data_IF_140398061711
#
_entry.id   IF_140398061711
#
_cell.length_a   1.000
_cell.length_b   1.000
_cell.length_c   1.000
_cell.angle_alpha   90.00
_cell.angle_beta   90.00
_cell.angle_gamma   90.00
#
_symmetry.space_group_name_H-M   'P 1'
#
loop_
_entity.id
_entity.type
_entity.pdbx_description
1 polymer ?
#
# COMPACT_ATOMS: atom_id res chain seq x y z
N UNK A 1 8.49 -26.56 12.59
CA UNK A 1 7.92 -25.88 14.05
C UNK A 1 6.55 -26.87 13.95
N UNK A 2 6.15 -27.00 15.55
CA UNK A 2 5.03 -27.93 15.78
C UNK A 2 3.90 -26.65 15.82
N UNK A 3 2.45 -26.68 14.86
CA UNK A 3 1.69 -25.90 15.62
C UNK A 3 0.34 -26.90 15.20
N UNK A 4 -0.84 -25.77 16.03
CA UNK A 4 -1.82 -26.98 15.41
C UNK A 4 -2.88 -26.67 14.25
N UNK A 5 -4.15 -27.28 14.57
CA UNK A 5 -5.28 -27.01 12.71
C UNK A 5 -5.95 -26.73 13.98
N UNK A 6 -6.43 -25.72 13.69
CA UNK A 6 -7.77 -24.88 14.54
C UNK A 6 -9.11 -25.28 13.55
N UNK A 7 -10.24 -25.35 13.97
CA UNK A 7 -11.32 -25.54 13.31
C UNK A 7 -12.30 -24.21 13.12
N UNK A 8 -12.30 -24.35 11.72
CA UNK A 8 -13.01 -22.73 11.32
C UNK A 8 -14.42 -22.34 11.64
N UNK A 9 -14.85 -21.42 11.75
CA UNK A 9 -16.29 -20.54 12.26
C UNK A 9 -17.23 -21.68 11.67
N UNK A 10 -16.92 -22.03 10.62
CA UNK A 10 -18.31 -22.95 9.78
C UNK A 10 -18.00 -24.39 10.91
N UNK A 11 -17.30 -24.64 11.78
CA UNK A 11 -17.43 -25.91 12.41
C UNK A 11 -16.80 -27.25 11.54
N UNK A 12 -16.53 -27.25 10.17
CA UNK A 12 -17.22 -28.12 9.33
C UNK A 12 -15.58 -28.62 8.86
N UNK A 13 -14.17 -28.25 9.30
CA UNK A 13 -12.62 -28.39 8.78
C UNK A 13 -12.03 -28.14 10.06
N UNK A 14 -11.29 -28.71 10.46
CA UNK A 14 -9.65 -27.98 10.65
C UNK A 14 -8.78 -27.52 9.86
N UNK A 15 -8.36 -26.37 9.81
CA UNK A 15 -7.24 -25.90 8.94
C UNK A 15 -6.33 -25.26 9.64
N UNK A 16 -5.42 -25.47 8.56
CA UNK A 16 -3.66 -25.14 8.82
C UNK A 16 -3.46 -23.64 8.78
N UNK A 17 -3.00 -23.05 9.72
CA UNK A 17 -2.47 -21.43 9.21
C UNK A 17 -1.25 -21.66 8.51
N UNK A 18 -1.69 -21.57 7.15
CA UNK A 18 -1.44 -21.08 6.06
C UNK A 18 -1.69 -19.66 5.08
N UNK A 19 -0.64 -19.30 4.64
CA UNK A 19 -0.75 -17.83 3.86
C UNK A 19 -2.14 -17.74 2.75
N UNK A 20 -2.70 -18.99 2.30
CA UNK A 20 -3.79 -19.15 1.06
C UNK A 20 -4.87 -18.71 2.40
N UNK A 21 -4.68 -19.47 3.77
CA UNK A 21 -6.05 -19.76 4.65
C UNK A 21 -6.05 -18.48 4.84
N UNK A 22 -4.99 -17.65 5.81
CA UNK A 22 -5.30 -16.14 6.21
C UNK A 22 -5.50 -15.35 5.28
N UNK A 23 -5.55 -15.31 3.95
CA UNK A 23 -5.75 -14.46 2.73
C UNK A 23 -7.35 -14.86 2.35
N UNK A 24 -7.95 -15.86 2.95
CA UNK A 24 -9.62 -16.61 2.41
C UNK A 24 -9.83 -15.53 3.87
N UNK A 25 -9.52 -14.92 4.59
CA UNK A 25 -9.98 -14.72 5.75
C UNK A 25 -9.85 -12.62 5.37
N UNK A 26 -9.13 -12.46 5.01
CA UNK A 26 -8.83 -11.16 4.66
C UNK A 26 -9.46 -10.79 3.31
N UNK A 27 -10.13 -11.75 2.57
CA UNK A 27 -10.64 -11.50 1.59
C UNK A 27 -12.29 -11.64 1.95
N UNK A 28 -12.50 -12.45 2.45
CA UNK A 28 -14.02 -12.45 3.61
C UNK A 28 -13.98 -10.73 3.76
N UNK A 29 -13.32 -10.51 4.94
CA UNK A 29 -13.46 -9.13 5.38
C UNK A 29 -13.63 -7.94 4.17
N UNK A 30 -12.61 -7.73 3.16
CA UNK A 30 -12.53 -6.82 1.98
C UNK A 30 -14.10 -6.63 1.61
N UNK A 31 -15.45 -7.14 2.24
CA UNK A 31 -16.07 -6.75 0.78
C UNK A 31 -16.89 -5.40 1.23
N UNK A 32 -16.67 -4.96 2.90
CA UNK A 32 -17.20 -3.73 2.98
C UNK A 32 -16.05 -2.75 3.97
N UNK A 33 -15.48 -2.06 3.53
CA UNK A 33 -14.11 -1.43 4.37
C UNK A 33 -14.53 -0.23 4.20
N UNK A 34 -14.30 0.41 5.12
CA UNK A 34 -14.59 1.72 5.69
C UNK A 34 -13.56 3.34 4.98
N UNK A 35 -14.00 4.38 4.60
CA UNK A 35 -13.14 5.17 3.94
C UNK A 35 -11.34 4.97 4.87
N UNK A 36 -10.38 5.57 4.58
CA UNK A 36 -9.59 5.52 4.88
C UNK A 36 -8.94 5.91 6.35
N UNK A 37 -9.89 7.56 6.30
CA UNK A 37 -9.81 8.44 7.57
C UNK A 37 -11.30 7.90 8.55
N UNK A 38 -12.05 6.70 8.24
CA UNK A 38 -13.04 6.24 9.10
C UNK A 38 -12.47 5.42 10.45
N UNK A 39 -13.68 4.54 10.17
CA UNK A 39 -13.77 3.82 11.92
C UNK A 39 -13.17 2.56 11.10
N UNK A 40 -12.05 2.10 11.54
CA UNK A 40 -11.42 0.59 11.14
C UNK A 40 -11.96 -0.42 12.24
N UNK A 41 -12.46 -0.51 13.34
CA UNK A 41 -12.34 -0.66 14.61
C UNK A 41 -13.25 -2.11 14.60
N UNK A 42 -14.21 -2.08 13.96
CA UNK A 42 -14.83 -2.95 13.28
C UNK A 42 -14.55 -3.71 11.96
N UNK A 43 -13.24 -3.36 11.41
CA UNK A 43 -12.52 -4.26 10.49
C UNK A 43 -12.04 -5.51 11.11
N UNK A 44 -12.50 -6.62 11.15
CA UNK A 44 -12.02 -8.05 11.89
C UNK A 44 -12.22 -8.91 10.23
N UNK A 45 -10.56 -9.85 10.40
CA UNK A 45 -10.44 -10.85 9.57
C UNK A 45 -10.34 -11.82 10.61
N UNK A 46 -10.79 -12.06 11.92
CA UNK A 46 -11.28 -13.05 13.04
C UNK A 46 -12.07 -13.93 12.50
N UNK A 47 -11.89 -15.18 12.96
CA UNK A 47 -13.05 -16.00 12.53
C UNK A 47 -13.70 -15.73 11.43
N UNK A 48 -13.34 -15.25 10.58
CA UNK A 48 -14.27 -15.72 8.87
C UNK A 48 -15.33 -16.75 8.30
N UNK A 49 -16.32 -16.86 8.06
CA UNK A 49 -16.67 -17.78 6.98
C UNK A 49 -15.95 -18.32 6.30
N UNK A 50 -16.24 -19.90 6.32
CA UNK A 50 -15.57 -20.02 4.98
C UNK A 50 -14.73 -21.93 5.39
N UNK A 51 -14.81 -22.89 4.09
CA UNK A 51 -13.80 -23.74 4.86
C UNK A 51 -13.03 -24.09 4.37
N UNK A 52 -12.12 -22.75 3.89
CA UNK A 52 -10.19 -22.81 3.72
C UNK A 52 -9.99 -21.79 5.06
N UNK A 53 -11.11 -21.09 6.03
CA UNK A 53 -10.36 -19.26 6.63
C UNK A 53 -9.89 -19.84 8.38
N UNK A 54 -9.06 -19.36 8.60
CA UNK A 54 -8.22 -19.90 9.94
C UNK A 54 -8.64 -18.94 10.75
N UNK A 55 -9.25 -19.72 11.25
CA UNK A 55 -9.78 -18.64 12.61
C UNK A 55 -9.02 -17.17 13.80
N UNK A 56 -7.56 -17.62 13.55
CA UNK A 56 -7.04 -16.71 14.42
C UNK A 56 -6.24 -16.30 13.41
N UNK A 57 -6.71 -14.84 12.73
CA UNK A 57 -6.10 -14.30 12.31
C UNK A 57 -6.20 -12.76 12.35
N UNK A 58 -5.29 -11.55 12.35
CA UNK A 58 -6.06 -10.53 12.37
C UNK A 58 -5.19 -9.35 11.42
N UNK A 59 -5.54 -8.09 11.51
CA UNK A 59 -4.25 -6.79 10.82
C UNK A 59 -3.92 -6.73 11.15
N UNK A 60 -3.11 -5.81 10.84
CA UNK A 60 -2.16 -4.89 11.38
C UNK A 60 -2.22 -3.45 10.78
N UNK A 61 -2.34 -2.47 11.78
CA UNK A 61 -2.56 -0.85 11.27
C UNK A 61 -1.32 0.09 11.88
N UNK A 62 -1.24 1.18 10.34
CA UNK A 62 0.06 2.06 11.04
C UNK A 62 -1.66 3.41 10.42
N UNK A 63 -1.05 3.91 11.68
CA UNK A 63 -1.69 5.07 12.14
C UNK A 63 -0.60 6.47 11.58
N UNK A 64 -1.24 7.67 10.80
CA UNK A 64 -0.58 8.57 10.18
C UNK A 64 -1.52 9.63 10.28
N UNK A 65 -0.85 11.09 10.74
CA UNK A 65 -1.72 12.19 11.09
C UNK A 65 -2.04 12.50 9.14
N UNK A 66 -3.58 13.09 9.18
CA UNK A 66 -3.48 13.63 8.07
C UNK A 66 -2.96 14.96 7.75
N UNK A 67 -2.45 15.63 8.96
CA UNK A 67 -1.75 16.56 8.44
C UNK A 67 -0.27 16.62 8.98
N UNK A 68 0.59 16.14 8.57
CA UNK A 68 2.43 15.59 8.88
C UNK A 68 2.96 16.95 9.99
N UNK A 69 2.37 18.32 9.37
CA UNK A 69 3.41 19.80 10.05
C UNK A 69 2.92 19.67 11.10
N UNK A 70 1.56 18.88 11.95
CA UNK A 70 1.39 18.62 13.53
C UNK A 70 2.32 17.62 14.31
N UNK A 71 2.98 17.29 13.30
CA UNK A 71 4.18 16.03 13.87
C UNK A 71 5.55 16.97 14.13
N UNK A 72 6.01 17.02 15.39
CA UNK A 72 7.22 17.87 16.10
C UNK A 72 8.62 17.40 15.52
N UNK A 73 9.12 18.30 14.57
CA UNK A 73 10.52 18.17 13.81
C UNK A 73 10.11 17.71 12.37
N UNK A 74 8.98 17.56 12.30
CA UNK A 74 8.73 17.28 10.48
C UNK A 74 8.93 18.42 9.86
N UNK A 75 9.01 17.85 8.15
CA UNK A 75 9.40 18.98 7.45
C UNK A 75 8.59 18.44 6.29
N UNK A 76 8.53 19.09 5.56
CA UNK A 76 7.86 19.04 4.04
C UNK A 76 8.50 17.29 3.45
N UNK A 77 10.41 17.33 2.99
CA UNK A 77 10.74 16.40 2.45
C UNK A 77 10.90 15.12 3.40
N UNK A 78 10.70 15.10 4.59
CA UNK A 78 10.57 13.86 5.46
C UNK A 78 9.16 13.16 5.52
N UNK A 79 7.72 14.25 5.27
CA UNK A 79 6.78 13.73 4.90
C UNK A 79 6.51 13.31 3.37
N UNK A 80 7.17 13.56 2.80
CA UNK A 80 6.97 12.89 1.39
C UNK A 80 8.11 11.93 1.09
N UNK A 81 9.14 11.49 2.06
CA UNK A 81 9.55 10.01 2.49
C UNK A 81 8.58 9.59 3.05
N UNK A 82 7.83 9.78 4.33
CA UNK A 82 6.89 8.89 4.67
C UNK A 82 6.12 8.50 3.93
N UNK A 83 5.48 9.41 2.78
CA UNK A 83 4.29 9.07 2.22
C UNK A 83 4.68 8.07 0.78
N UNK A 84 6.29 8.11 0.62
CA UNK A 84 7.02 7.03 -0.57
C UNK A 84 7.23 6.03 0.00
N UNK A 85 7.35 5.65 1.40
CA UNK A 85 7.80 4.27 2.02
C UNK A 85 6.25 3.88 2.26
N UNK A 86 5.01 4.77 2.61
CA UNK A 86 3.91 3.77 2.96
C UNK A 86 3.49 3.48 1.36
N UNK A 87 3.41 4.00 0.11
CA UNK A 87 3.61 3.76 -1.07
C UNK A 87 4.12 2.83 -1.41
N UNK A 88 5.38 2.47 -0.79
CA UNK A 88 6.27 0.83 -1.28
C UNK A 88 5.68 0.16 -0.51
N UNK A 89 5.35 0.23 0.83
CA UNK A 89 4.73 -0.73 1.54
C UNK A 89 3.34 -1.32 1.17
N UNK A 90 2.78 -0.76 0.91
CA UNK A 90 1.58 -1.47 -0.03
C UNK A 90 1.38 -1.60 -1.29
N UNK A 91 2.68 -1.81 -2.06
CA UNK A 91 2.89 -2.12 -3.35
C UNK A 91 4.28 -3.21 -3.55
N UNK A 92 5.26 -2.61 -3.67
CA UNK A 92 6.58 -3.69 -3.72
C UNK A 92 6.78 -3.84 -2.28
N UNK A 93 6.72 -3.60 -1.33
CA UNK A 93 7.00 -4.19 -0.26
C UNK A 93 6.50 -5.43 0.03
N UNK A 94 4.99 -5.88 -0.51
CA UNK A 94 4.40 -7.00 -0.69
C UNK A 94 5.12 -8.29 -0.95
N UNK A 95 5.70 -7.90 -1.98
CA UNK A 95 6.59 -8.98 -2.75
C UNK A 95 7.70 -10.20 -1.30
N UNK A 96 7.93 -8.94 -0.51
CA UNK A 96 8.58 -9.90 0.65
C UNK A 96 8.23 -10.34 1.80
N UNK A 97 6.80 -10.40 1.69
CA UNK A 97 5.38 -10.40 2.94
C UNK A 97 5.29 -12.09 2.75
N UNK A 98 5.28 -12.79 2.12
CA UNK A 98 4.99 -14.11 2.03
C UNK A 98 6.56 -15.14 2.67
N UNK A 99 7.49 -14.64 1.94
CA UNK A 99 8.38 -15.15 2.84
C UNK A 99 8.95 -14.62 4.63
N UNK A 100 8.16 -14.07 5.15
CA UNK A 100 8.26 -13.68 6.53
C UNK A 100 7.03 -14.25 7.01
N UNK A 101 5.88 -15.18 6.33
CA UNK A 101 4.95 -15.74 6.32
C UNK A 101 3.54 -15.12 7.24
N UNK A 102 3.49 -13.30 6.00
CA UNK A 102 2.63 -12.30 6.15
C UNK A 102 1.71 -12.52 4.87
N UNK A 103 0.60 -12.86 4.84
CA UNK A 103 -0.51 -12.17 3.59
C UNK A 103 -0.04 -10.94 2.99
N UNK A 104 -0.01 -11.43 1.58
CA UNK A 104 0.26 -9.31 0.86
C UNK A 104 -1.46 -9.00 1.01
N UNK A 105 -1.52 -7.93 1.10
CA UNK A 105 -2.69 -7.41 0.92
C UNK A 105 -3.57 -7.28 -0.32
N UNK A 106 -5.46 -7.73 0.18
CA UNK A 106 -5.80 -7.70 -1.26
C UNK A 106 -5.80 -6.55 -1.60
N UNK A 107 -6.56 -6.41 -2.84
CA UNK A 107 -6.71 -5.29 -3.85
C UNK A 107 -7.38 -3.99 -3.74
N UNK A 108 -8.57 -4.55 -2.85
CA UNK A 108 -9.50 -3.66 -2.01
C UNK A 108 -8.88 -3.16 -0.92
N UNK A 109 -8.16 -3.64 -0.06
CA UNK A 109 -6.83 -2.54 1.11
C UNK A 109 -6.13 -1.81 0.36
N UNK A 110 -5.20 -2.28 -0.87
CA UNK A 110 -4.75 -1.74 -1.20
C UNK A 110 -5.35 0.01 -1.87
N UNK A 111 -6.23 -0.76 -2.83
CA UNK A 111 -7.14 0.51 -2.76
C UNK A 111 -7.34 1.48 -1.76
N UNK A 112 -8.51 0.87 -0.94
CA UNK A 112 -8.84 1.93 0.23
C UNK A 112 -7.27 3.08 0.86
N UNK A 113 -5.79 2.14 0.71
CA UNK A 113 -4.84 2.37 1.58
C UNK A 113 -4.18 3.54 0.46
N UNK A 114 -4.04 3.40 -0.84
CA UNK A 114 -4.02 4.46 -1.47
C UNK A 114 -4.50 6.08 -1.39
N UNK A 115 -5.69 5.79 -1.16
CA UNK A 115 -6.80 6.89 -0.96
C UNK A 115 -6.33 7.56 -0.04
N UNK A 116 -6.34 6.85 1.40
CA UNK A 116 -5.66 7.49 2.88
C UNK A 116 -4.23 8.31 2.55
N UNK A 117 -3.27 7.19 2.04
CA UNK A 117 -2.19 8.46 1.48
C UNK A 117 -1.98 9.38 0.68
N UNK A 118 -2.80 9.69 -0.65
CA UNK A 118 -3.05 10.43 -1.37
C UNK A 118 -3.87 11.65 -0.59
N UNK A 119 -4.65 11.42 0.61
CA UNK A 119 -5.14 12.46 1.60
C UNK A 119 -4.13 12.97 2.20
N UNK A 120 -2.75 12.23 2.78
CA UNK A 120 -1.85 13.04 3.27
C UNK A 120 -1.43 14.30 2.91
N UNK A 121 -1.24 15.58 3.86
CA UNK A 121 -1.30 16.73 3.70
C UNK A 121 0.30 16.94 4.88
N UNK A 122 0.88 18.47 4.46
CA UNK A 122 1.56 19.24 4.70
C UNK A 122 1.29 20.62 4.96
N UNK A 123 0.97 21.11 5.95
CA UNK A 123 0.38 22.52 6.16
C UNK A 123 -0.84 22.76 5.32
N UNK A 124 -1.67 21.91 5.73
CA UNK A 124 -3.05 21.82 4.92
C UNK A 124 -2.82 21.61 3.38
N UNK A 125 -1.59 21.89 2.67
CA UNK A 125 -1.01 21.32 1.00
C UNK A 125 -1.33 19.42 0.91
N UNK A 126 -1.39 19.44 0.04
CA UNK A 126 -1.51 17.77 -0.42
C UNK A 126 0.29 17.85 -0.87
N UNK A 127 0.97 16.73 -0.12
CA UNK A 127 2.00 16.81 -0.04
C UNK A 127 2.60 16.27 -1.69
N UNK A 128 3.31 16.77 -2.95
CA UNK A 128 2.89 15.92 -3.85
C UNK A 128 3.92 14.45 -4.09
N UNK A 129 3.53 13.75 -4.98
CA UNK A 129 4.28 12.60 -5.20
C UNK A 129 5.29 12.30 -5.87
N UNK A 130 6.49 11.90 -5.53
CA UNK A 130 7.18 12.26 -6.61
C UNK A 130 6.78 11.56 -8.12
N UNK A 131 5.73 10.33 -8.55
CA UNK A 131 5.48 10.02 -9.68
C UNK A 131 5.01 11.92 -10.36
N UNK A 132 3.77 12.40 -10.09
CA UNK A 132 3.28 13.72 -10.87
C UNK A 132 4.41 14.70 -10.87
N UNK A 133 5.55 15.13 -9.86
CA UNK A 133 6.34 16.27 -10.15
C UNK A 133 7.65 14.99 -11.17
N UNK A 134 8.28 14.07 -10.87
CA UNK A 134 8.85 13.34 -12.13
C UNK A 134 8.62 13.50 -13.38
N UNK A 135 7.04 12.90 -13.28
CA UNK A 135 6.82 12.53 -14.89
C UNK A 135 6.13 14.44 -15.54
N UNK A 136 6.02 15.14 -14.48
CA UNK A 136 6.08 16.34 -15.03
C UNK A 136 7.82 17.49 -15.37
N UNK A 137 8.61 16.74 -14.70
CA UNK A 137 9.87 16.92 -15.22
C UNK A 137 10.60 16.57 -16.25
N UNK A 138 10.04 15.45 -16.57
CA UNK A 138 10.81 14.06 -17.21
C UNK A 138 10.04 14.88 -18.89
N UNK A 139 8.38 15.08 -18.84
CA UNK A 139 7.89 15.69 -19.55
C UNK A 139 8.03 16.87 -20.24
N UNK A 140 8.36 18.11 -19.41
CA UNK A 140 9.55 19.36 -19.23
C UNK A 140 11.04 18.71 -20.17
N UNK A 141 11.90 17.82 -19.69
CA UNK A 141 13.28 17.69 -20.00
C UNK A 141 13.27 16.84 -21.67
N UNK A 142 12.10 16.31 -21.86
CA UNK A 142 11.86 15.59 -23.03
C UNK A 142 11.45 16.63 -23.96
N UNK A 143 10.50 17.69 -23.60
CA UNK A 143 10.70 18.72 -24.81
C UNK A 143 11.19 19.62 -24.39
N UNK A 144 12.14 19.84 -23.87
CA UNK A 144 13.31 20.86 -23.99
C UNK A 144 14.42 20.17 -24.88
N UNK A 145 14.58 19.09 -24.71
CA UNK A 145 15.31 18.13 -25.98
C UNK A 145 15.35 18.23 -27.07
N UNK A 146 13.54 17.92 -27.13
CA UNK A 146 13.43 18.02 -28.83
C UNK A 146 14.02 19.50 -29.28
N UNK A 147 13.27 20.09 -28.48
CA UNK A 147 13.23 21.49 -29.18
C UNK A 147 14.91 22.15 -29.23
N UNK A 148 15.93 21.68 -28.37
CA UNK A 148 17.04 22.25 -28.67
C UNK A 148 17.38 21.35 -29.77
N UNK A 149 17.36 20.07 -29.76
CA UNK A 149 17.60 19.01 -30.71
C UNK A 149 17.63 19.86 -32.27
N UNK A 150 15.96 20.35 -32.32
CA UNK A 150 15.29 20.77 -33.44
C UNK A 150 15.94 22.07 -34.02
N UNK A 151 16.78 23.35 -33.03
CA UNK A 151 17.39 24.37 -32.93
C UNK A 151 18.68 24.17 -33.28
N UNK A 152 19.24 23.28 -32.89
CA UNK A 152 20.70 23.07 -32.84
C UNK A 152 21.19 22.34 -33.90
N UNK A 153 20.55 21.19 -34.48
CA UNK A 153 20.29 20.13 -35.40
C UNK A 153 21.30 19.07 -34.69
N UNK A 154 21.83 19.20 -33.60
CA UNK A 154 22.26 17.96 -32.70
C UNK A 154 21.13 16.55 -32.58
N UNK A 155 22.36 16.06 -34.10
CA UNK A 155 21.83 14.28 -34.59
C UNK A 155 22.40 13.49 -33.43
N UNK A 156 21.96 13.27 -32.17
CA UNK A 156 22.40 12.41 -31.71
C UNK A 156 22.23 10.79 -32.38
N UNK A 157 23.33 10.74 -33.26
CA UNK A 157 23.56 9.18 -33.71
C UNK A 157 24.08 8.03 -32.60
N UNK A 158 23.38 7.21 -32.11
CA UNK A 158 23.65 6.16 -31.55
C UNK A 158 25.36 5.04 -31.67
N UNK A 159 26.29 5.33 -31.42
CA UNK A 159 27.20 4.51 -31.72
C UNK A 159 27.35 3.11 -31.11
N UNK A 160 26.61 2.11 -31.92
CA UNK A 160 26.67 1.21 -31.61
C UNK A 160 28.30 0.42 -31.17
#
# INVERSE_FOLDING_TARGET
MTYAFVQNADGNAFVEPTIDSVAADAAAASTSLPAADGDWSQVSIVNQPGSNSYPISTLTYVMVYKDLSQVSGETQDKSQEVINFLNWVIHDGQNYSSTLLYVPLPASMVTADEQGISQIQFGGSTVPEFGPIASLVLAIAIVSIIAVSAKTGLRLAPKL
#
